data_IF_764576099732
#
_entry.id   IF_764576099732
#
_cell.length_a   1.000
_cell.length_b   1.000
_cell.length_c   1.000
_cell.angle_alpha   90.00
_cell.angle_beta   90.00
_cell.angle_gamma   90.00
#
_symmetry.space_group_name_H-M   'P 1'
#
loop_
_entity.id
_entity.type
_entity.pdbx_description
1 polymer ?
#
# COMPACT_ATOMS: atom_id res chain seq x y z
N UNK A 1 -76.80 48.05 9.41
CA UNK A 1 -76.10 45.97 9.88
C UNK A 1 -75.49 45.52 8.63
N UNK A 2 -74.54 44.50 8.82
CA UNK A 2 -73.63 44.25 7.88
C UNK A 2 -72.99 44.86 6.98
N UNK A 3 -71.34 44.84 7.95
CA UNK A 3 -69.98 44.92 7.21
C UNK A 3 -69.45 43.63 6.90
N UNK A 4 -69.30 42.73 5.90
CA UNK A 4 -68.80 41.55 5.62
C UNK A 4 -67.47 41.75 5.47
N UNK A 5 -66.39 41.36 6.41
CA UNK A 5 -65.04 41.96 6.40
C UNK A 5 -64.23 40.32 5.43
N UNK A 6 -64.15 40.27 4.40
CA UNK A 6 -63.01 39.14 3.78
C UNK A 6 -61.63 39.06 4.19
N UNK A 7 -61.26 38.57 4.70
CA UNK A 7 -59.81 37.78 5.50
C UNK A 7 -59.82 36.74 4.27
N UNK A 8 -58.43 37.25 3.82
CA UNK A 8 -57.07 36.90 2.78
C UNK A 8 -56.02 36.26 3.77
N UNK A 9 -55.71 35.38 3.65
CA UNK A 9 -54.58 33.95 4.56
C UNK A 9 -53.97 34.11 3.38
N UNK A 10 -52.70 34.90 3.61
CA UNK A 10 -51.72 34.87 2.26
C UNK A 10 -50.35 33.58 3.24
N UNK A 11 -50.63 32.13 2.58
CA UNK A 11 -49.72 31.47 2.88
C UNK A 11 -48.77 31.89 2.32
N UNK A 12 -47.48 32.23 2.59
CA UNK A 12 -45.89 32.38 2.24
C UNK A 12 -45.79 31.21 2.51
N UNK A 13 -45.69 30.38 1.15
CA UNK A 13 -44.17 29.21 1.26
C UNK A 13 -43.08 29.25 0.92
N UNK A 14 -42.66 29.47 2.08
CA UNK A 14 -40.59 29.16 2.20
C UNK A 14 -40.42 28.29 1.64
N UNK A 15 -39.99 27.70 0.23
CA UNK A 15 -39.38 26.91 -0.07
C UNK A 15 -38.05 26.75 0.45
N UNK A 16 -37.43 26.44 1.58
CA UNK A 16 -36.37 26.23 1.91
C UNK A 16 -35.09 25.37 0.34
N UNK A 17 -35.09 25.87 -0.18
CA UNK A 17 -33.63 25.64 -1.18
C UNK A 17 -32.34 25.38 -0.11
N UNK A 18 -32.76 24.01 0.01
CA UNK A 18 -31.03 23.82 0.95
C UNK A 18 -29.93 23.27 -0.07
N UNK A 19 -29.39 24.14 -0.15
CA UNK A 19 -28.25 24.02 -1.34
C UNK A 19 -27.07 23.11 -0.70
N UNK A 20 -27.34 22.08 -1.21
CA UNK A 20 -26.22 21.36 -0.39
C UNK A 20 -24.91 21.32 -0.95
N UNK A 21 -23.83 22.22 0.00
CA UNK A 21 -22.91 22.77 -0.18
C UNK A 21 -21.59 21.73 -0.19
N UNK A 22 -21.91 20.70 -0.69
CA UNK A 22 -20.67 19.96 -0.27
C UNK A 22 -19.19 20.15 -0.57
N UNK A 23 -18.68 20.48 1.14
CA UNK A 23 -17.61 21.36 1.34
C UNK A 23 -16.63 20.68 0.90
N UNK A 24 -16.29 20.94 -0.21
CA UNK A 24 -15.21 20.27 -0.88
C UNK A 24 -14.06 20.36 0.15
N UNK A 25 -13.40 19.26 0.87
CA UNK A 25 -12.27 19.29 1.91
C UNK A 25 -10.96 19.55 1.15
N UNK A 26 -10.37 20.81 0.81
CA UNK A 26 -8.67 21.46 0.90
C UNK A 26 -8.40 20.14 1.38
N UNK A 27 -7.67 19.10 1.39
CA UNK A 27 -6.40 18.43 1.28
C UNK A 27 -5.15 19.17 1.69
N UNK A 28 -5.26 20.29 2.80
CA UNK A 28 -3.86 20.75 2.93
C UNK A 28 -3.06 19.82 3.27
N UNK A 29 -2.23 19.36 2.35
CA UNK A 29 -1.14 18.99 3.03
C UNK A 29 -0.57 17.59 2.03
N UNK A 30 -1.08 17.18 1.11
CA UNK A 30 -1.02 15.98 0.66
C UNK A 30 0.02 16.43 -0.62
N UNK A 31 1.44 16.05 -0.87
CA UNK A 31 2.26 16.40 -1.69
C UNK A 31 1.94 15.30 -2.78
N UNK A 32 1.99 15.65 -4.20
CA UNK A 32 2.03 14.98 -5.47
C UNK A 32 2.80 14.24 -5.12
N UNK A 33 2.78 12.86 -5.57
CA UNK A 33 4.01 11.98 -5.77
C UNK A 33 3.76 10.85 -6.96
N UNK A 34 4.68 10.57 -7.81
CA UNK A 34 4.82 9.78 -8.55
C UNK A 34 5.59 8.66 -8.32
N UNK A 35 5.27 7.12 -8.00
CA UNK A 35 6.33 6.44 -7.94
C UNK A 35 6.44 5.52 -9.09
N UNK A 36 7.28 5.65 -10.14
CA UNK A 36 7.76 4.87 -10.84
C UNK A 36 8.62 3.93 -10.73
N UNK A 37 9.26 3.31 -11.76
CA UNK A 37 10.33 1.63 -11.52
C UNK A 37 11.29 2.69 -10.78
N UNK A 38 11.95 3.73 -11.49
CA UNK A 38 13.54 4.21 -11.20
C UNK A 38 12.78 5.06 -9.88
N UNK A 39 11.61 5.49 -9.73
CA UNK A 39 11.46 6.05 -8.04
C UNK A 39 11.57 5.31 -6.97
N UNK A 40 11.00 3.76 -7.44
CA UNK A 40 10.99 2.96 -6.46
C UNK A 40 12.41 2.31 -6.30
N UNK A 41 13.30 2.36 -7.13
CA UNK A 41 14.51 2.31 -7.02
C UNK A 41 15.47 2.77 -6.15
N UNK A 42 15.05 4.22 -6.32
CA UNK A 42 16.04 5.01 -5.76
C UNK A 42 15.23 4.97 -4.42
N UNK A 43 14.26 4.76 -4.14
CA UNK A 43 13.96 5.08 -2.49
C UNK A 43 14.70 3.84 -1.83
N UNK A 44 14.95 2.62 -2.50
CA UNK A 44 14.67 1.36 -2.11
C UNK A 44 16.89 1.39 -1.58
N UNK A 45 17.77 2.15 -2.81
CA UNK A 45 18.68 2.34 -2.74
C UNK A 45 19.08 3.84 -1.17
N UNK A 46 18.29 4.38 -0.90
CA UNK A 46 18.55 4.96 -0.22
C UNK A 46 18.54 4.92 1.47
N UNK A 47 20.03 4.80 1.73
CA UNK A 47 20.36 4.13 3.32
C UNK A 47 20.17 5.30 4.40
N UNK A 48 19.42 6.63 3.96
CA UNK A 48 19.56 7.53 5.24
C UNK A 48 17.84 7.07 5.48
N UNK A 49 16.98 6.40 5.09
CA UNK A 49 15.66 6.40 5.26
C UNK A 49 15.88 5.42 6.77
N UNK A 50 14.94 5.39 7.80
CA UNK A 50 14.60 5.17 8.99
C UNK A 50 14.42 4.29 9.02
N UNK A 51 15.21 2.85 9.69
CA UNK A 51 14.34 1.65 10.05
C UNK A 51 13.04 1.71 10.62
N UNK A 52 12.43 0.97 10.40
CA UNK A 52 11.17 0.59 11.04
C UNK A 52 11.40 -0.46 12.36
N UNK A 53 10.73 -0.31 13.66
CA UNK A 53 10.46 -1.06 14.49
C UNK A 53 10.00 -2.19 14.27
N UNK A 54 10.18 -2.93 15.42
CA UNK A 54 9.05 -4.32 15.13
C UNK A 54 7.74 -4.03 15.67
N UNK A 55 7.79 -3.11 16.67
CA UNK A 55 6.50 -3.02 17.18
C UNK A 55 5.50 -1.94 16.66
N UNK A 56 6.40 -0.63 15.76
CA UNK A 56 5.85 -0.12 15.14
C UNK A 56 5.39 -0.98 13.03
N UNK A 57 6.39 -2.16 12.84
CA UNK A 57 5.95 -2.91 12.06
C UNK A 57 4.65 -3.59 11.88
N UNK A 58 4.50 -3.83 13.54
CA UNK A 58 2.97 -4.55 13.82
C UNK A 58 2.24 -3.76 13.67
N UNK A 59 1.79 -2.81 13.95
CA UNK A 59 1.04 -1.59 13.94
C UNK A 59 0.99 -1.01 12.39
N UNK A 60 2.08 -1.14 11.66
CA UNK A 60 1.61 -0.56 10.29
C UNK A 60 0.91 -1.65 9.01
N UNK A 61 1.24 -3.02 9.78
CA UNK A 61 0.93 -4.22 9.46
C UNK A 61 -0.47 -4.56 9.52
N UNK A 62 -1.16 -4.05 10.50
CA UNK A 62 -2.49 -4.47 10.74
C UNK A 62 -3.54 -4.65 9.81
N UNK A 63 -3.61 -3.38 9.18
CA UNK A 63 -4.47 -3.38 7.51
C UNK A 63 -3.91 -3.99 6.48
N UNK A 64 -2.69 -5.03 6.42
CA UNK A 64 -2.04 -5.15 5.16
C UNK A 64 -3.09 -6.02 4.41
N UNK A 65 -3.30 -6.12 2.91
CA UNK A 65 -4.26 -6.91 2.44
C UNK A 65 -3.64 -8.45 2.64
N UNK A 66 -4.50 -9.01 2.92
CA UNK A 66 -4.41 -10.59 2.76
C UNK A 66 -4.16 -11.25 1.18
N UNK A 67 -2.70 -10.84 0.85
CA UNK A 67 -2.13 -11.62 -0.43
C UNK A 67 -0.99 -12.16 -0.27
N UNK A 68 -0.73 -13.25 -1.15
CA UNK A 68 0.49 -14.11 -1.20
C UNK A 68 1.94 -13.19 -0.77
N UNK A 69 2.06 -12.04 -1.68
CA UNK A 69 3.14 -11.14 -1.19
C UNK A 69 3.51 -10.69 0.11
N UNK A 70 2.33 -10.25 1.01
CA UNK A 70 2.65 -10.19 2.35
C UNK A 70 2.48 -11.19 3.64
N UNK A 71 2.25 -12.71 3.05
CA UNK A 71 2.42 -13.55 4.03
C UNK A 71 3.77 -13.97 4.61
N UNK A 72 3.36 -13.94 6.02
CA UNK A 72 4.32 -14.10 6.92
C UNK A 72 5.50 -12.91 6.95
N UNK A 73 5.34 -11.73 6.30
CA UNK A 73 6.71 -10.76 5.85
C UNK A 73 6.94 -10.52 7.37
N UNK A 74 5.72 -10.07 8.16
CA UNK A 74 6.09 -9.61 9.58
C UNK A 74 6.65 -10.59 10.87
N UNK A 75 6.57 -11.93 10.60
CA UNK A 75 6.89 -12.56 11.65
C UNK A 75 8.36 -12.69 11.04
N UNK A 76 8.91 -12.91 9.48
CA UNK A 76 10.23 -12.62 9.11
C UNK A 76 10.37 -11.23 8.89
N UNK A 77 10.16 -10.39 9.26
CA UNK A 77 11.07 -9.44 9.68
C UNK A 77 11.69 -9.33 11.10
N UNK A 78 10.80 -9.41 12.16
CA UNK A 78 10.65 -9.66 13.80
C UNK A 78 11.91 -10.55 13.65
N UNK A 79 11.74 -12.16 12.95
CA UNK A 79 12.66 -13.16 13.30
C UNK A 79 14.32 -12.55 13.15
N UNK A 80 14.31 -12.17 11.89
CA UNK A 80 15.64 -11.55 11.42
C UNK A 80 16.26 -10.59 12.05
N UNK A 81 15.37 -9.45 12.14
CA UNK A 81 15.83 -8.29 13.22
C UNK A 81 16.30 -8.99 14.68
N UNK A 82 15.89 -9.85 15.50
CA UNK A 82 16.04 -10.28 16.31
C UNK A 82 17.64 -11.25 16.29
N UNK A 83 17.44 -12.05 15.20
CA UNK A 83 18.60 -12.86 14.93
C UNK A 83 20.17 -11.46 14.51
N UNK A 84 19.69 -11.00 13.80
CA UNK A 84 21.44 -9.78 13.31
C UNK A 84 21.17 -8.66 15.33
N UNK A 85 20.20 -8.55 16.21
CA UNK A 85 20.60 -8.29 17.07
C UNK A 85 21.51 -9.41 17.86
N UNK A 86 21.58 -10.10 18.36
CA UNK A 86 22.02 -11.51 18.91
C UNK A 86 23.04 -11.88 18.16
N UNK A 87 23.44 -11.82 17.20
CA UNK A 87 24.56 -11.93 16.41
C UNK A 87 24.28 -13.98 15.79
N UNK A 88 22.86 -13.81 15.45
CA UNK A 88 23.13 -15.47 15.13
C UNK A 88 22.61 -15.59 13.47
N UNK A 89 22.35 -14.30 13.18
CA UNK A 89 21.86 -14.28 11.22
C UNK A 89 23.22 -15.20 10.78
N UNK A 90 23.98 -15.26 11.00
CA UNK A 90 25.37 -16.04 10.06
C UNK A 90 24.99 -17.80 10.11
N UNK A 91 24.53 -18.24 11.51
CA UNK A 91 23.74 -19.51 11.23
C UNK A 91 22.30 -19.82 10.71
N UNK A 92 21.78 -18.72 10.89
CA UNK A 92 20.49 -18.54 9.56
C UNK A 92 20.90 -19.00 8.78
N UNK A 93 21.71 -18.33 8.16
CA UNK A 93 21.84 -17.75 6.64
C UNK A 93 22.23 -19.36 6.04
N UNK A 94 23.45 -19.97 7.13
CA UNK A 94 23.79 -21.32 6.70
C UNK A 94 22.67 -22.71 6.87
N UNK A 95 21.70 -22.07 7.25
CA UNK A 95 20.65 -23.20 7.46
C UNK A 95 19.08 -22.80 6.82
N UNK A 96 19.60 -21.49 5.66
CA UNK A 96 18.20 -21.86 5.04
C UNK A 96 17.97 -22.53 4.20
N UNK A 97 16.85 -22.78 3.99
CA UNK A 97 15.97 -23.84 2.99
C UNK A 97 15.44 -23.01 1.91
N UNK A 98 14.73 -23.66 1.18
CA UNK A 98 14.43 -23.25 -0.23
C UNK A 98 13.04 -22.38 0.72
N UNK A 99 12.76 -21.27 -0.47
CA UNK A 99 11.28 -20.59 -0.08
C UNK A 99 11.81 -19.60 1.23
N UNK A 100 12.86 -19.43 2.07
CA UNK A 100 12.65 -18.93 3.23
C UNK A 100 13.29 -17.66 2.93
N UNK A 101 13.43 -16.89 3.41
CA UNK A 101 13.29 -15.20 3.32
C UNK A 101 14.72 -15.03 3.81
N UNK A 102 15.73 -14.98 3.07
CA UNK A 102 17.24 -14.88 3.55
C UNK A 102 17.29 -12.93 3.88
N UNK A 103 17.34 -12.11 3.43
CA UNK A 103 17.30 -10.68 3.77
C UNK A 103 15.72 -9.95 3.27
N UNK A 104 15.37 -9.35 4.71
CA UNK A 104 14.16 -8.38 4.79
C UNK A 104 14.71 -6.99 5.20
N UNK A 105 14.03 -5.90 4.76
CA UNK A 105 14.70 -4.29 5.34
C UNK A 105 13.08 -3.62 5.08
N UNK A 106 12.86 -2.84 6.23
CA UNK A 106 11.89 -2.31 6.17
C UNK A 106 11.89 -0.98 6.76
N UNK A 107 11.53 0.21 6.57
CA UNK A 107 11.93 1.43 6.91
C UNK A 107 10.78 2.56 6.46
N UNK A 108 10.76 3.58 6.95
CA UNK A 108 10.02 4.73 6.54
C UNK A 108 10.12 5.62 5.69
N UNK A 109 9.39 5.87 4.68
CA UNK A 109 9.50 6.43 3.66
C UNK A 109 9.40 8.39 3.82
N UNK A 110 7.80 8.37 4.15
CA UNK A 110 7.28 9.65 4.75
C UNK A 110 6.37 9.63 5.65
N UNK A 111 5.64 10.58 6.08
CA UNK A 111 4.53 10.73 6.96
C UNK A 111 4.01 11.95 6.64
N UNK A 112 2.83 12.61 5.99
CA UNK A 112 1.69 13.50 5.68
C UNK A 112 0.50 13.40 6.53
N UNK A 113 0.54 15.35 7.20
CA UNK A 113 -0.68 14.79 7.99
C UNK A 113 -1.78 15.57 6.99
N UNK A 114 -2.82 14.81 7.06
CA UNK A 114 -3.99 15.62 6.39
C UNK A 114 -4.47 16.37 6.69
N UNK A 115 -5.36 15.79 8.32
CA UNK A 115 -5.92 16.72 9.29
C UNK A 115 -5.35 16.33 10.56
N UNK A 116 -5.73 17.04 11.65
CA UNK A 116 -5.43 17.02 12.45
C UNK A 116 -5.65 15.27 13.45
N UNK A 117 -7.19 15.05 13.19
CA UNK A 117 -7.30 13.76 13.06
C UNK A 117 -6.61 12.26 11.58
N UNK A 118 -5.99 12.85 10.90
CA UNK A 118 -5.70 12.01 9.75
C UNK A 118 -3.85 11.77 9.49
N UNK A 119 -3.48 10.65 9.38
CA UNK A 119 -1.68 11.15 8.81
C UNK A 119 -1.85 9.61 8.29
N UNK A 120 -0.60 9.92 6.54
CA UNK A 120 -1.05 9.22 5.75
C UNK A 120 1.57 8.46 6.09
N UNK A 121 0.91 7.43 6.84
CA UNK A 121 2.37 7.19 6.57
C UNK A 121 2.56 5.97 5.44
N UNK A 122 3.66 6.59 4.68
CA UNK A 122 4.60 6.07 3.72
C UNK A 122 5.30 5.08 4.05
N UNK A 123 5.79 3.68 3.73
CA UNK A 123 6.57 2.78 4.15
C UNK A 123 7.14 1.83 2.93
N UNK A 124 8.34 1.06 3.23
CA UNK A 124 8.68 0.50 2.22
C UNK A 124 9.38 -1.55 2.83
N UNK A 125 8.96 -2.33 2.45
CA UNK A 125 9.11 -3.68 2.87
C UNK A 125 10.18 -3.99 1.42
N UNK A 126 11.70 -4.61 1.43
CA UNK A 126 11.93 -5.16 0.26
C UNK A 126 12.82 -6.63 1.20
N UNK A 127 12.31 -7.63 0.26
CA UNK A 127 12.85 -8.56 0.66
C UNK A 127 13.59 -9.64 -0.30
N UNK A 128 14.30 -10.46 -0.12
CA UNK A 128 14.78 -11.36 -0.86
C UNK A 128 14.40 -13.09 -0.07
N UNK A 129 14.23 -14.43 -1.23
CA UNK A 129 14.17 -15.66 -0.35
C UNK A 129 15.56 -15.97 -0.68
N UNK A 130 16.03 -17.19 -0.15
CA UNK A 130 17.45 -17.69 -0.44
C UNK A 130 17.29 -18.44 -1.37
N UNK A 131 18.86 -18.40 -2.55
CA UNK A 131 18.52 -18.86 -3.58
C UNK A 131 18.58 -19.74 -4.18
N UNK A 132 17.07 -20.59 -3.83
CA UNK A 132 16.72 -21.58 -4.67
C UNK A 132 15.82 -21.75 -5.77
N UNK A 133 14.85 -22.70 -5.80
CA UNK A 133 13.46 -22.99 -6.28
C UNK A 133 12.42 -23.21 -5.34
N UNK A 134 11.17 -22.62 -5.17
CA UNK A 134 11.29 -21.64 -5.36
C UNK A 134 12.16 -19.79 -5.27
N UNK A 135 12.17 -18.99 -5.83
CA UNK A 135 12.96 -18.25 -5.63
C UNK A 135 11.67 -16.86 -5.66
N UNK A 136 12.02 -15.96 -4.72
CA UNK A 136 11.06 -14.71 -4.77
C UNK A 136 11.94 -13.61 -3.90
N UNK A 137 11.41 -12.09 -4.93
CA UNK A 137 11.98 -11.03 -4.66
C UNK A 137 10.50 -10.19 -4.49
N UNK A 138 11.11 -8.74 -3.76
CA UNK A 138 9.66 -7.89 -3.60
C UNK A 138 10.57 -6.43 -3.06
N UNK A 139 10.22 -5.24 -3.93
CA UNK A 139 9.89 -4.16 -3.30
C UNK A 139 8.35 -3.37 -3.24
N UNK A 140 8.50 -3.31 -2.07
CA UNK A 140 6.39 -2.73 -1.53
C UNK A 140 6.83 -1.33 -1.21
N UNK A 141 6.18 -0.32 -1.42
CA UNK A 141 6.22 0.80 -0.96
C UNK A 141 4.26 0.82 -0.34
N UNK A 142 4.11 1.09 0.40
CA UNK A 142 3.08 0.99 1.20
C UNK A 142 2.14 2.45 1.48
N UNK A 143 1.13 2.80 1.89
CA UNK A 143 0.62 3.51 2.69
C UNK A 143 -0.26 3.45 3.53
N UNK A 144 0.38 3.80 4.79
CA UNK A 144 -0.87 3.21 6.07
C UNK A 144 -1.60 4.44 6.35
N UNK A 145 -3.01 4.51 6.63
CA UNK A 145 -4.07 5.40 7.01
C UNK A 145 -3.92 4.94 8.67
N UNK A 146 -4.02 6.22 9.29
CA UNK A 146 -4.33 6.19 10.51
C UNK A 146 -5.55 7.70 11.00
N UNK A 147 -6.14 7.44 11.56
CA UNK A 147 -7.46 8.04 11.96
C UNK A 147 -7.53 7.93 13.29
N UNK A 148 -7.48 8.86 14.09
CA UNK A 148 -7.56 9.60 15.28
C UNK A 148 -7.12 8.17 16.62
N UNK A 149 -5.74 7.76 15.70
CA UNK A 149 -4.85 7.22 16.55
C UNK A 149 -4.90 5.16 15.66
N UNK A 150 -5.82 5.04 14.91
CA UNK A 150 -5.68 3.93 14.67
C UNK A 150 -5.44 3.74 13.12
N UNK A 151 -5.07 2.53 12.75
CA UNK A 151 -4.51 2.26 11.84
C UNK A 151 -6.01 1.94 11.32
N UNK A 152 -6.56 2.57 9.90
CA UNK A 152 -7.96 2.16 9.48
C UNK A 152 -7.75 1.39 8.10
N UNK A 153 -6.77 1.58 7.16
CA UNK A 153 -6.09 1.27 6.12
C UNK A 153 -4.77 0.68 5.60
N UNK A 154 -4.31 0.11 4.90
CA UNK A 154 -3.09 -0.07 4.45
C UNK A 154 -3.28 -0.64 3.16
N UNK A 155 -2.75 -0.01 2.05
CA UNK A 155 -2.53 -0.01 0.87
C UNK A 155 -1.31 -0.05 0.18
N UNK A 156 -0.78 -1.43 -1.10
CA UNK A 156 0.69 -1.22 -1.99
C UNK A 156 0.55 -0.12 -2.72
N UNK A 157 1.66 0.93 -2.52
CA UNK A 157 1.26 2.15 -3.75
C UNK A 157 2.01 1.73 -4.85
N UNK A 158 3.24 1.34 -4.71
CA UNK A 158 3.97 0.92 -5.94
C UNK A 158 4.59 -0.26 -5.37
N UNK A 159 5.37 -0.99 -6.50
CA UNK A 159 5.74 -2.20 -5.96
C UNK A 159 6.40 -3.13 -7.38
N UNK A 160 7.38 -3.79 -6.63
CA UNK A 160 8.07 -5.19 -7.42
C UNK A 160 7.81 -5.72 -6.67
N UNK A 161 7.23 -7.34 -7.21
CA UNK A 161 7.58 -8.48 -7.33
C UNK A 161 7.63 -9.70 -8.19
N UNK A 162 8.88 -10.44 -7.74
CA UNK A 162 8.85 -11.65 -8.34
C UNK A 162 9.12 -12.87 -8.15
N UNK A 163 8.51 -13.62 -8.45
CA UNK A 163 8.30 -15.00 -8.03
C UNK A 163 8.65 -16.25 -9.14
N UNK A 164 9.74 -17.61 -8.76
CA UNK A 164 10.07 -18.25 -9.91
C UNK A 164 9.68 -19.78 -9.56
N UNK A 165 9.42 -20.77 -9.90
CA UNK A 165 9.31 -21.62 -9.44
C UNK A 165 9.04 -23.03 -10.24
N UNK A 166 10.47 -23.05 -11.39
CA UNK A 166 10.59 -23.68 -12.72
C UNK A 166 9.75 -24.86 -12.88
N UNK A 167 8.68 -24.53 -14.11
CA UNK A 167 8.80 -23.83 -15.33
C UNK A 167 7.74 -22.53 -14.72
N UNK A 168 7.29 -22.24 -13.81
CA UNK A 168 6.37 -21.31 -13.82
C UNK A 168 6.78 -19.86 -13.69
N UNK A 169 6.52 -18.94 -13.45
CA UNK A 169 7.11 -17.59 -13.26
C UNK A 169 6.02 -16.57 -13.06
N UNK A 170 6.17 -15.69 -12.02
CA UNK A 170 5.35 -14.58 -11.78
C UNK A 170 5.83 -13.30 -11.55
N UNK A 171 5.96 -12.08 -12.63
CA UNK A 171 5.89 -11.09 -12.24
C UNK A 171 5.47 -9.86 -11.85
N UNK A 172 5.32 -8.92 -10.88
CA UNK A 172 4.53 -7.84 -10.56
C UNK A 172 5.00 -6.62 -10.60
N UNK A 173 4.32 -5.42 -11.51
CA UNK A 173 5.09 -4.28 -10.94
C UNK A 173 3.68 -3.29 -10.96
N UNK A 174 3.89 -2.49 -10.21
CA UNK A 174 2.81 -1.61 -9.91
C UNK A 174 3.66 -0.46 -9.59
N UNK A 175 2.95 1.43 -10.34
CA UNK A 175 3.53 2.31 -10.46
C UNK A 175 2.11 2.80 -9.88
N UNK A 176 2.72 4.37 -8.94
CA UNK A 176 1.23 5.16 -8.38
C UNK A 176 1.31 6.51 -8.85
N UNK A 177 0.44 7.20 -8.80
CA UNK A 177 0.33 8.47 -8.54
C UNK A 177 -0.70 9.08 -7.84
N UNK A 178 -0.36 9.88 -7.13
CA UNK A 178 -0.91 10.37 -5.63
C UNK A 178 -1.41 11.60 -5.73
N UNK A 179 -2.89 12.26 -6.27
CA UNK A 179 -2.96 13.59 -6.72
C UNK A 179 -3.16 14.80 -5.20
N UNK A 180 -3.49 15.60 -5.57
CA UNK A 180 -3.19 16.94 -4.52
C UNK A 180 -4.41 16.66 -4.09
N UNK A 181 -5.56 15.91 -4.66
CA UNK A 181 -7.06 15.93 -4.04
C UNK A 181 -6.81 14.96 -3.36
N UNK A 182 -6.27 14.06 -3.13
CA UNK A 182 -5.53 12.83 -2.22
C UNK A 182 -6.24 11.23 -2.82
N UNK A 183 -5.96 11.36 -4.32
CA UNK A 183 -6.24 10.01 -5.12
C UNK A 183 -5.38 9.72 -5.53
N UNK A 184 -5.09 8.27 -5.14
CA UNK A 184 -4.19 7.24 -5.47
C UNK A 184 -4.32 6.48 -6.54
N UNK A 185 -4.26 6.38 -7.59
CA UNK A 185 -4.23 6.11 -8.56
C UNK A 185 -3.09 4.62 -8.78
N UNK A 186 -3.29 3.43 -9.01
CA UNK A 186 -1.80 2.96 -9.52
C UNK A 186 -2.62 2.01 -10.42
N UNK A 187 -1.53 1.45 -11.16
CA UNK A 187 -1.68 0.74 -12.08
C UNK A 187 -0.31 -0.42 -11.90
N UNK A 188 -1.05 -1.71 -12.25
CA UNK A 188 -0.62 -2.92 -12.32
C UNK A 188 -0.53 -3.59 -12.87
N UNK A 189 0.51 -4.11 -13.46
CA UNK A 189 0.62 -5.69 -14.38
C UNK A 189 1.37 -6.32 -13.68
N UNK A 190 0.40 -7.46 -14.43
CA UNK A 190 0.97 -8.91 -13.65
C UNK A 190 1.17 -9.77 -14.91
N UNK A 191 2.40 -9.90 -15.12
CA UNK A 191 2.99 -11.01 -16.14
C UNK A 191 3.31 -12.59 -15.41
N UNK A 192 2.92 -13.86 -15.95
CA UNK A 192 2.88 -15.21 -15.43
C UNK A 192 2.79 -15.95 -16.60
N UNK A 193 3.63 -16.85 -16.36
CA UNK A 193 3.78 -17.87 -17.29
C UNK A 193 4.47 -19.36 -17.17
N UNK A 194 5.20 -20.58 -18.00
CA UNK A 194 5.30 -21.53 -17.59
C UNK A 194 4.61 -22.53 -18.33
N UNK A 195 4.75 -23.74 -18.20
CA UNK A 195 4.44 -24.81 -19.03
C UNK A 195 3.12 -25.40 -18.52
N UNK A 196 2.44 -26.08 -19.56
CA UNK A 196 1.04 -26.54 -19.73
C UNK A 196 1.27 -28.08 -19.64
N UNK A 197 -0.18 -28.95 -19.05
CA UNK A 197 0.44 -30.06 -18.98
C UNK A 197 0.38 -31.04 -20.93
N UNK A 198 0.99 -30.20 -21.18
CA UNK A 198 1.23 -30.71 -23.01
C UNK A 198 2.28 -30.25 -23.28
N UNK A 199 3.09 -29.70 -22.11
CA UNK A 199 4.83 -29.12 -22.32
C UNK A 199 4.58 -28.37 -23.05
N UNK A 200 3.59 -27.05 -23.72
CA UNK A 200 3.42 -26.42 -24.45
C UNK A 200 4.07 -24.94 -23.30
N UNK A 201 4.12 -24.41 -23.54
CA UNK A 201 4.79 -22.83 -22.48
C UNK A 201 3.78 -21.91 -22.98
N UNK A 202 3.13 -20.83 -22.06
CA UNK A 202 2.84 -20.19 -22.20
C UNK A 202 2.85 -18.77 -21.12
N UNK A 203 2.32 -17.95 -21.72
CA UNK A 203 2.35 -16.65 -20.94
C UNK A 203 1.35 -15.67 -20.81
N UNK A 204 0.77 -14.94 -19.67
CA UNK A 204 -0.20 -14.16 -19.34
C UNK A 204 0.17 -13.00 -19.04
N UNK A 205 -0.43 -12.18 -19.98
CA UNK A 205 -0.19 -10.80 -19.22
C UNK A 205 -1.85 -9.99 -18.81
N UNK A 206 -1.95 -9.09 -17.38
CA UNK A 206 -2.83 -8.46 -17.62
C UNK A 206 -2.28 -6.96 -16.51
N UNK A 207 -3.14 -6.21 -17.43
CA UNK A 207 -3.19 -4.96 -16.67
C UNK A 207 -4.33 -4.28 -15.83
N UNK A 208 -4.51 -3.74 -14.32
CA UNK A 208 -5.13 -3.27 -13.81
C UNK A 208 -4.93 -2.17 -13.17
N UNK A 209 -6.21 -1.03 -13.23
CA UNK A 209 -6.08 0.49 -12.70
C UNK A 209 -6.93 0.34 -10.70
N UNK A 210 -5.96 0.82 -10.76
CA UNK A 210 -6.92 0.81 -8.87
C UNK A 210 -7.09 2.44 -8.56
N UNK A 211 -8.18 3.14 -8.22
CA UNK A 211 -8.07 4.28 -7.44
C UNK A 211 -9.05 4.06 -6.02
N UNK A 212 -8.16 4.79 -5.57
CA UNK A 212 -8.60 5.18 -4.16
C UNK A 212 -7.96 6.28 -3.46
N UNK A 213 -9.29 6.44 -3.18
CA UNK A 213 -9.65 7.95 -2.61
C UNK A 213 -8.83 7.89 -0.96
N UNK A 214 -7.79 8.54 -0.79
CA UNK A 214 -7.15 8.61 0.02
C UNK A 214 -7.64 9.79 1.81
#
# INVERSE_FOLDING_TARGET
>A
MRITLFIFATITLFACSQKDNKKEIQYAGIQEMSIDSLGLEKIFADSSLSSISPAEMNFLAEKLPDTSLFAGLNLSYSKIDSLKKVGGYENYISKLDIGMIKDIRVFRVKTDTVSADKILTFWGIGYNSYEACPYSNAKVILVTINEKGKNTACHPVAYFYDWADAPFYENYIATAKISKEGQLEIVEEHISGGVDDNDKEYADNKTNTIIIKL
#
